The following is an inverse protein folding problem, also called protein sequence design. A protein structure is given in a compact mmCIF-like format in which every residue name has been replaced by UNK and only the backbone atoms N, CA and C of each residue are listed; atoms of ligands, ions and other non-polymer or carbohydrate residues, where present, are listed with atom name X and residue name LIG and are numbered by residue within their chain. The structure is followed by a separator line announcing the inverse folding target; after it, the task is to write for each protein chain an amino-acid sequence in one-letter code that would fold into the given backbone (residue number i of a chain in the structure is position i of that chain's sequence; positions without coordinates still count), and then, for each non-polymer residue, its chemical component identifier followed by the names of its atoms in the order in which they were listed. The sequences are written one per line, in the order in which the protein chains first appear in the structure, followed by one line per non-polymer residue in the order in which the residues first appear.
data_IF_756438011209
#
_entry.id   IF_756438011209
#
_cell.length_a   1.000
_cell.length_b   1.000
_cell.length_c   1.000
_cell.angle_alpha   90.00
_cell.angle_beta   90.00
_cell.angle_gamma   90.00
#
_symmetry.space_group_name_H-M   'P 1'
#
loop_
_entity.id
_entity.type
_entity.pdbx_description
1 polymer ?
#
# COMPACT_ATOMS: atom_id res chain seq x y z
N UNK A 1 70.08 24.04 10.64
CA UNK A 1 70.21 22.45 10.21
C UNK A 1 68.45 22.49 10.49
N UNK A 2 67.78 22.82 9.24
CA UNK A 2 65.97 23.00 8.60
C UNK A 2 66.11 21.31 8.57
N UNK A 3 64.88 20.25 8.67
CA UNK A 3 64.42 19.57 8.03
C UNK A 3 63.47 19.26 8.26
N UNK A 4 62.46 20.12 7.41
CA UNK A 4 60.42 19.79 7.41
C UNK A 4 60.44 18.68 6.59
N UNK A 5 59.88 18.04 7.25
CA UNK A 5 59.36 16.52 6.71
C UNK A 5 57.92 16.99 5.42
N UNK A 6 58.03 16.33 4.73
CA UNK A 6 57.37 16.47 3.65
C UNK A 6 56.20 15.59 3.76
N UNK A 7 55.24 16.15 4.24
CA UNK A 7 54.03 15.03 4.20
C UNK A 7 53.42 15.06 2.69
N UNK A 8 53.27 13.85 2.13
CA UNK A 8 52.78 13.46 0.81
C UNK A 8 51.60 13.63 0.56
N UNK A 9 50.81 14.72 -0.39
CA UNK A 9 49.52 14.65 -0.01
C UNK A 9 48.53 13.14 -1.26
N UNK A 10 49.16 12.01 -1.54
CA UNK A 10 48.32 10.98 -2.02
C UNK A 10 47.28 10.20 -1.36
N UNK A 11 47.57 9.89 0.22
CA UNK A 11 46.84 9.74 0.85
C UNK A 11 45.13 10.04 1.12
N UNK A 12 44.60 11.08 0.91
CA UNK A 12 43.78 12.10 1.10
C UNK A 12 42.67 11.74 0.07
N UNK A 13 43.31 11.41 -1.37
CA UNK A 13 42.69 10.83 -2.67
C UNK A 13 41.52 9.95 -2.57
N UNK A 14 42.47 8.82 -1.78
CA UNK A 14 42.07 7.55 -1.78
C UNK A 14 40.80 7.16 -1.19
N UNK A 15 40.47 8.16 -0.22
CA UNK A 15 39.39 7.56 1.03
C UNK A 15 37.79 8.31 0.62
N UNK A 16 38.00 8.94 -0.28
CA UNK A 16 36.91 10.33 -1.22
C UNK A 16 36.47 9.52 -2.19
N UNK A 17 37.37 8.93 -2.85
CA UNK A 17 36.64 7.33 -3.98
C UNK A 17 35.81 6.42 -3.39
N UNK A 18 35.43 6.30 -2.24
CA UNK A 18 35.34 4.58 -1.40
C UNK A 18 34.09 5.30 -1.50
N UNK A 19 33.58 6.31 -1.08
CA UNK A 19 32.44 6.68 -0.50
C UNK A 19 30.75 6.50 -1.87
N UNK A 20 31.60 6.57 -3.02
CA UNK A 20 30.42 6.65 -3.83
C UNK A 20 29.67 5.68 -4.52
N UNK A 21 30.21 4.30 -4.32
CA UNK A 21 29.95 3.32 -4.58
C UNK A 21 28.74 2.21 -4.22
N UNK A 22 28.24 2.75 -2.99
CA UNK A 22 26.94 2.49 -2.42
C UNK A 22 25.66 3.16 -2.40
N UNK A 23 25.29 3.93 -3.88
CA UNK A 23 24.29 3.96 -4.31
C UNK A 23 23.14 3.34 -4.64
N UNK A 24 23.29 1.88 -3.60
CA UNK A 24 22.22 0.94 -4.60
C UNK A 24 20.38 1.26 -4.70
N UNK A 25 20.26 2.42 -5.92
CA UNK A 25 19.14 2.49 -6.19
C UNK A 25 18.54 1.40 -6.34
N UNK A 26 17.04 1.57 -5.38
CA UNK A 26 15.94 0.70 -5.26
C UNK A 26 15.44 0.98 -7.03
N UNK A 27 15.59 -0.63 -7.67
CA UNK A 27 15.26 -0.48 -9.16
C UNK A 27 13.70 -0.48 -9.25
N UNK A 28 12.98 0.87 -9.50
CA UNK A 28 11.19 0.67 -10.35
C UNK A 28 11.75 0.13 -11.16
N UNK A 29 10.48 -0.43 -11.16
CA UNK A 29 9.60 -1.86 -12.33
C UNK A 29 8.85 -1.01 -12.90
N UNK A 30 8.87 -0.52 -14.34
CA UNK A 30 7.31 0.07 -14.46
C UNK A 30 6.59 -1.78 -15.52
N UNK A 31 5.74 -1.98 -14.83
CA UNK A 31 4.31 -2.99 -15.77
C UNK A 31 3.02 -2.54 -15.61
N UNK A 32 2.50 -2.93 -17.10
CA UNK A 32 1.06 -2.60 -17.16
C UNK A 32 0.39 -3.69 -16.31
N UNK A 33 -0.27 -3.70 -15.79
CA UNK A 33 -1.21 -4.66 -14.95
C UNK A 33 -2.78 -4.00 -14.88
N UNK A 34 -3.64 -5.20 -14.69
CA UNK A 34 -4.87 -5.29 -14.96
C UNK A 34 -5.12 -4.41 -13.06
N UNK A 35 -5.92 -3.64 -12.56
CA UNK A 35 -6.17 -2.70 -11.23
C UNK A 35 -7.55 -2.91 -11.16
N UNK A 36 -7.61 -4.17 -9.59
CA UNK A 36 -9.47 -3.92 -9.82
C UNK A 36 -9.36 -3.23 -8.14
N UNK A 37 -10.68 -3.10 -7.97
CA UNK A 37 -10.82 -2.22 -6.39
C UNK A 37 -12.07 -2.95 -6.02
N UNK A 38 -11.48 -3.08 -4.23
CA UNK A 38 -12.21 -3.76 -3.40
C UNK A 38 -12.47 -2.49 -2.18
N UNK A 39 -13.48 -3.17 -1.16
CA UNK A 39 -14.19 -2.74 0.15
C UNK A 39 -14.22 -3.55 1.17
N UNK A 40 -13.94 -3.04 2.08
CA UNK A 40 -14.39 -3.96 3.60
C UNK A 40 -16.04 -4.29 3.72
N UNK A 41 -16.59 -3.92 2.85
CA UNK A 41 -18.32 -4.45 2.46
C UNK A 41 -18.52 -6.28 2.70
N UNK A 42 -19.69 -6.60 2.80
CA UNK A 42 -19.56 -7.93 3.05
C UNK A 42 -19.42 -8.80 1.28
N UNK A 43 -19.73 -8.09 0.53
CA UNK A 43 -19.54 -8.37 -1.18
C UNK A 43 -18.35 -8.86 -1.52
N UNK A 44 -17.63 -7.76 -1.33
CA UNK A 44 -16.41 -8.15 -1.57
C UNK A 44 -15.38 -8.99 -0.62
N UNK A 45 -15.60 -8.78 0.89
CA UNK A 45 -14.86 -9.71 2.22
C UNK A 45 -15.72 -10.76 2.18
N UNK A 46 -17.01 -11.35 1.29
CA UNK A 46 -17.51 -12.35 1.96
C UNK A 46 -17.56 -13.06 3.29
N UNK A 47 -18.19 -11.53 3.90
CA UNK A 47 -18.78 -12.22 5.09
C UNK A 47 -20.47 -11.80 5.34
N UNK A 48 -20.66 -12.35 6.73
CA UNK A 48 -21.71 -12.07 6.78
C UNK A 48 -22.41 -12.18 8.36
N UNK A 49 -23.47 -11.01 8.81
CA UNK A 49 -23.73 -11.16 10.77
C UNK A 49 -24.48 -12.56 10.79
N UNK A 50 -24.23 -12.65 11.99
CA UNK A 50 -24.64 -13.62 12.99
C UNK A 50 -24.55 -15.06 12.25
N UNK A 51 -24.53 -16.23 13.01
CA UNK A 51 -23.86 -17.52 12.87
C UNK A 51 -25.45 -18.27 13.06
N UNK A 52 -25.46 -19.11 11.94
CA UNK A 52 -26.83 -19.98 12.01
C UNK A 52 -26.83 -21.07 13.31
N UNK A 53 -25.66 -21.15 13.99
CA UNK A 53 -25.03 -22.29 14.79
C UNK A 53 -26.24 -21.30 16.21
N UNK A 54 -26.22 -20.01 15.83
CA UNK A 54 -26.91 -19.40 17.80
C UNK A 54 -28.36 -18.74 16.79
N UNK A 55 -28.57 -19.56 15.94
CA UNK A 55 -30.33 -19.38 15.34
C UNK A 55 -30.04 -17.43 14.59
N UNK A 56 -28.62 -16.94 14.20
CA UNK A 56 -28.76 -15.37 14.22
C UNK A 56 -28.86 -14.42 14.89
N UNK A 57 -29.31 -14.61 16.29
CA UNK A 57 -29.63 -14.19 17.49
C UNK A 57 -27.97 -13.43 17.59
N UNK A 58 -27.08 -13.49 17.29
CA UNK A 58 -25.63 -12.95 17.28
C UNK A 58 -25.36 -11.69 16.42
N UNK A 59 -26.36 -10.98 15.86
CA UNK A 59 -26.47 -10.16 14.67
C UNK A 59 -24.98 -9.14 14.67
N UNK A 60 -24.37 -9.08 16.17
CA UNK A 60 -23.09 -8.42 16.22
C UNK A 60 -22.06 -8.55 15.83
N UNK A 61 -22.17 -9.94 15.75
CA UNK A 61 -20.72 -10.85 15.26
C UNK A 61 -20.54 -10.78 13.75
N UNK A 62 -19.41 -10.77 13.26
CA UNK A 62 -19.19 -11.03 12.15
C UNK A 62 -18.62 -12.18 11.53
N UNK A 63 -19.28 -13.03 10.95
CA UNK A 63 -18.29 -14.48 10.48
C UNK A 63 -18.30 -14.56 8.62
N UNK A 64 -16.95 -14.93 8.40
CA UNK A 64 -16.43 -15.36 7.40
C UNK A 64 -17.65 -16.02 6.10
N UNK A 65 -18.01 -16.06 5.50
CA UNK A 65 -19.28 -16.37 4.42
C UNK A 65 -18.82 -17.57 3.45
N UNK A 66 -17.83 -17.13 3.03
CA UNK A 66 -17.15 -18.37 1.87
C UNK A 66 -15.71 -18.49 2.28
N UNK A 67 -15.27 -19.14 1.07
CA UNK A 67 -13.66 -20.26 0.97
C UNK A 67 -13.77 -20.71 2.37
N UNK A 68 -11.88 -21.44 2.63
CA UNK A 68 -11.67 -22.02 3.19
C UNK A 68 -11.74 -21.68 4.57
N UNK A 69 -12.36 -20.66 5.49
CA UNK A 69 -12.20 -20.43 6.64
C UNK A 69 -13.71 -19.93 7.05
N UNK A 70 -14.52 -20.48 6.33
CA UNK A 70 -16.30 -20.52 6.38
C UNK A 70 -16.79 -20.15 8.30
N UNK A 71 -17.15 -19.37 8.29
CA UNK A 71 -17.95 -19.54 9.89
C UNK A 71 -17.29 -19.32 11.12
N UNK A 72 -15.89 -18.88 10.73
CA UNK A 72 -14.82 -18.32 11.40
C UNK A 72 -15.18 -16.83 11.60
N UNK A 73 -15.18 -16.28 12.52
CA UNK A 73 -15.11 -14.78 13.13
C UNK A 73 -14.17 -13.94 12.24
N UNK A 74 -14.32 -12.91 11.32
CA UNK A 74 -13.88 -12.20 10.88
C UNK A 74 -13.73 -10.83 11.31
N UNK A 75 -12.13 -10.38 10.89
CA UNK A 75 -11.72 -9.23 11.56
C UNK A 75 -11.65 -8.33 10.85
N UNK A 76 -11.68 -8.39 9.13
CA UNK A 76 -11.37 -7.25 8.61
C UNK A 76 -9.90 -6.66 8.47
N UNK A 77 -8.71 -8.00 8.93
CA UNK A 77 -7.67 -7.37 9.12
C UNK A 77 -7.18 -7.88 7.75
N UNK A 78 -6.04 -7.61 6.89
CA UNK A 78 -5.32 -7.97 5.63
C UNK A 78 -4.58 -9.03 5.88
N UNK A 79 -4.02 -10.14 4.94
CA UNK A 79 -3.42 -11.16 5.25
C UNK A 79 -2.02 -10.71 6.27
N UNK A 80 -1.46 -9.41 5.71
CA UNK A 80 -0.48 -9.18 7.00
C UNK A 80 -1.01 -8.80 8.23
N UNK A 81 -2.14 -8.64 8.89
CA UNK A 81 -2.56 -8.30 9.95
C UNK A 81 -2.42 -6.50 10.06
N UNK A 82 -2.67 -6.05 8.91
CA UNK A 82 -3.08 -4.60 9.13
C UNK A 82 -4.41 -4.09 8.96
N UNK A 83 -4.73 -3.12 9.46
CA UNK A 83 -6.28 -2.92 8.22
C UNK A 83 -5.73 -2.46 7.58
N UNK A 84 -6.68 -2.55 6.15
CA UNK A 84 -6.74 -1.83 5.28
C UNK A 84 -7.00 -0.21 5.43
N UNK A 85 -6.21 0.68 4.66
CA UNK A 85 -6.21 1.86 4.16
C UNK A 85 -6.11 1.92 2.81
N UNK A 86 -6.78 3.51 2.49
CA UNK A 86 -6.93 3.92 0.85
C UNK A 86 -5.71 5.10 1.05
N UNK A 87 -4.97 5.39 0.09
CA UNK A 87 -3.80 6.17 -0.38
C UNK A 87 -4.25 7.50 0.43
N UNK A 88 -4.13 8.46 1.06
CA UNK A 88 -3.93 9.72 1.68
C UNK A 88 -3.09 10.78 0.97
N UNK A 89 -3.17 11.52 -0.12
CA UNK A 89 -2.07 12.07 -0.24
C UNK A 89 -2.04 13.38 0.91
N UNK A 90 -0.82 13.89 1.13
CA UNK A 90 -0.36 14.72 2.15
C UNK A 90 -0.68 16.53 1.79
N UNK A 91 -0.76 17.29 3.11
CA UNK A 91 -0.99 18.06 3.01
C UNK A 91 -0.56 19.38 1.50
N UNK A 92 0.58 19.28 0.93
CA UNK A 92 0.86 19.74 -0.08
C UNK A 92 0.39 18.99 -1.49
N UNK A 93 -0.77 18.09 -1.55
CA UNK A 93 -0.65 17.31 -2.95
C UNK A 93 -2.07 18.37 -3.91
N UNK A 94 -2.16 18.14 -4.92
CA UNK A 94 -2.99 18.19 -5.94
C UNK A 94 -3.93 17.89 -5.11
N UNK A 95 -4.74 17.27 -4.44
CA UNK A 95 -5.86 16.99 -3.57
C UNK A 95 -6.23 18.33 -2.60
N UNK A 96 -5.40 19.05 -2.03
CA UNK A 96 -5.61 20.27 -1.23
C UNK A 96 -6.08 21.42 -2.07
N UNK A 97 -6.01 21.15 -3.14
CA UNK A 97 -6.68 22.36 -4.22
C UNK A 97 -8.20 22.20 -4.24
N UNK A 98 -8.36 20.48 -4.52
CA UNK A 98 -9.94 20.20 -4.85
C UNK A 98 -10.65 20.17 -3.33
N UNK A 99 -9.88 20.03 -2.57
CA UNK A 99 -10.98 20.39 -1.25
C UNK A 99 -10.41 21.54 -0.15
N UNK A 100 -10.25 22.33 -0.69
CA UNK A 100 -9.73 23.90 -0.05
C UNK A 100 -10.36 23.94 1.88
N UNK A 101 -11.57 23.59 1.54
CA UNK A 101 -12.22 23.72 3.56
C UNK A 101 -11.81 22.74 4.16
N UNK A 102 -11.07 21.52 3.28
CA UNK A 102 -10.03 20.98 4.54
C UNK A 102 -8.97 21.65 5.14
N UNK A 103 -7.87 22.55 4.68
CA UNK A 103 -7.06 23.77 4.70
C UNK A 103 -6.84 23.63 6.17
N UNK A 104 -8.13 24.16 7.14
CA UNK A 104 -8.18 24.68 8.12
C UNK A 104 -7.81 23.53 9.28
N UNK A 105 -8.59 22.52 8.84
CA UNK A 105 -8.48 20.91 9.85
C UNK A 105 -7.69 20.89 9.59
N UNK A 106 -6.43 20.39 8.28
CA UNK A 106 -5.46 19.54 8.35
C UNK A 106 -4.54 20.63 8.95
N UNK A 107 -4.69 22.12 8.80
CA UNK A 107 -3.45 23.04 9.72
C UNK A 107 -3.36 22.49 11.20
N UNK A 108 -4.55 22.55 11.83
CA UNK A 108 -4.86 22.33 13.01
C UNK A 108 -4.29 21.05 13.79
N UNK A 109 -4.30 19.53 12.76
CA UNK A 109 -4.12 18.75 13.50
C UNK A 109 -2.60 18.06 12.33
N UNK A 110 -1.35 17.79 12.86
CA UNK A 110 -0.32 17.38 12.18
C UNK A 110 -0.05 16.30 12.07
N UNK A 111 -0.96 15.36 12.67
CA UNK A 111 -0.93 13.66 12.04
C UNK A 111 -1.07 13.98 10.49
N UNK A 112 -2.68 15.13 9.87
CA UNK A 112 -2.94 14.88 8.63
C UNK A 112 -1.98 15.15 7.67
N UNK A 113 -0.97 16.12 7.99
CA UNK A 113 0.10 16.20 7.20
C UNK A 113 0.85 15.23 6.20
N UNK A 114 1.32 14.11 6.87
CA UNK A 114 2.02 12.95 6.65
C UNK A 114 1.29 12.10 5.53
N UNK A 115 1.83 12.15 4.49
CA UNK A 115 0.93 10.99 3.57
C UNK A 115 1.10 9.39 3.74
N UNK A 116 -0.17 8.44 3.61
CA UNK A 116 0.09 7.41 4.08
C UNK A 116 -0.50 6.59 2.97
N UNK A 117 0.40 5.49 2.81
CA UNK A 117 0.42 4.54 1.32
C UNK A 117 -1.22 3.80 1.56
N UNK A 118 -1.75 3.57 0.35
CA UNK A 118 -2.86 2.28 0.42
C UNK A 118 -2.29 1.01 0.54
N UNK A 119 -3.69 -0.09 0.68
CA UNK A 119 -3.31 -0.92 1.05
C UNK A 119 -3.71 -1.79 -0.46
N UNK A 120 -2.70 -2.81 -0.80
CA UNK A 120 -2.75 -3.51 -1.98
C UNK A 120 -2.70 -5.14 -1.85
N UNK A 121 -3.85 -5.56 -1.96
CA UNK A 121 -4.01 -7.12 -2.50
C UNK A 121 -3.14 -7.48 -4.00
N UNK A 122 -2.21 -8.68 -3.94
CA UNK A 122 -1.85 -9.31 -4.81
C UNK A 122 -1.17 -10.47 -4.24
N UNK A 123 -0.84 -10.91 -6.06
CA UNK A 123 -0.40 -12.17 -5.70
C UNK A 123 1.42 -12.76 -5.08
N UNK A 124 1.30 -12.63 -4.32
CA UNK A 124 2.57 -12.74 -2.87
C UNK A 124 3.62 -13.49 -3.68
N UNK A 125 3.37 -14.41 -4.25
CA UNK A 125 4.48 -15.40 -5.14
C UNK A 125 5.38 -14.16 -5.97
N UNK A 126 4.52 -13.27 -6.72
CA UNK A 126 4.61 -12.29 -7.76
C UNK A 126 5.47 -11.25 -7.05
N UNK A 127 4.77 -10.45 -5.80
CA UNK A 127 4.93 -9.58 -5.27
C UNK A 127 5.00 -9.57 -4.02
N UNK A 128 6.09 -9.98 -2.89
CA UNK A 128 6.63 -10.12 -1.67
C UNK A 128 5.70 -8.71 -0.94
N UNK A 129 5.18 -9.18 0.44
CA UNK A 129 4.87 -7.89 1.46
C UNK A 129 5.85 -7.00 1.67
N UNK A 130 5.40 -6.00 1.65
CA UNK A 130 6.21 -4.73 1.29
C UNK A 130 6.67 -4.21 0.15
N UNK A 131 6.45 -4.73 -0.80
CA UNK A 131 6.26 -4.12 -2.23
C UNK A 131 5.45 -2.90 -2.41
N UNK A 132 5.91 -1.77 -2.56
CA UNK A 132 5.13 -0.69 -2.98
C UNK A 132 5.06 -0.40 -4.45
N UNK A 133 3.73 -0.06 -4.36
CA UNK A 133 3.72 0.32 -6.21
C UNK A 133 2.76 1.71 -6.11
N UNK A 134 2.97 2.48 -6.98
CA UNK A 134 2.72 3.70 -8.02
C UNK A 134 1.48 3.29 -9.12
N UNK A 135 0.18 3.20 -8.61
CA UNK A 135 -1.20 3.39 -9.19
C UNK A 135 -1.45 4.67 -9.95
N UNK A 136 -1.06 5.09 -10.93
CA UNK A 136 -1.99 5.73 -11.87
C UNK A 136 -3.41 6.46 -11.50
N UNK A 137 -3.66 7.35 -10.95
CA UNK A 137 -5.35 8.25 -10.95
C UNK A 137 -5.54 7.44 -8.97
N UNK A 138 -5.28 6.52 -8.29
CA UNK A 138 -5.21 5.61 -7.45
C UNK A 138 -3.77 6.63 -5.91
N UNK A 139 -3.05 6.51 -6.45
CA UNK A 139 -1.86 6.86 -5.57
C UNK A 139 -0.78 5.64 -5.14
N UNK A 140 0.07 5.78 -4.10
CA UNK A 140 1.10 5.17 -3.19
C UNK A 140 0.55 4.14 -2.73
N UNK A 141 0.49 2.64 -2.99
CA UNK A 141 0.33 1.57 -2.01
C UNK A 141 1.26 0.37 -1.67
N UNK A 142 0.79 -0.47 -0.91
CA UNK A 142 1.86 -1.51 -0.17
C UNK A 142 1.31 -2.59 -0.17
N UNK A 143 1.99 -3.49 -0.77
CA UNK A 143 1.47 -5.22 -0.84
C UNK A 143 1.46 -5.97 0.71
N UNK A 144 0.28 -5.72 1.21
CA UNK A 144 -0.22 -6.18 2.39
C UNK A 144 -1.32 -7.23 2.53
N UNK A 145 -2.34 -7.41 1.40
CA UNK A 145 -3.18 -7.95 1.21
C UNK A 145 -3.22 -9.49 0.17
N UNK A 146 -3.63 -10.34 0.19
CA UNK A 146 -3.82 -11.28 -0.83
C UNK A 146 -4.99 -12.26 -0.89
N UNK A 147 -5.67 -11.64 -2.33
CA UNK A 147 -6.78 -12.15 -3.01
C UNK A 147 -6.58 -13.54 -3.25
N UNK A 148 -8.06 -14.16 -2.90
CA UNK A 148 -8.23 -15.92 -3.26
C UNK A 148 -8.69 -15.72 -4.60
N UNK A 149 -9.00 -14.53 -5.46
CA UNK A 149 -9.30 -14.27 -7.01
C UNK A 149 -8.14 -13.51 -7.74
N UNK A 150 -7.26 -13.09 -7.07
CA UNK A 150 -6.20 -12.04 -7.28
C UNK A 150 -5.08 -12.69 -7.38
N UNK A 151 -4.17 -13.72 -8.65
CA UNK A 151 -3.41 -14.58 -8.85
C UNK A 151 -2.87 -14.02 -10.26
N UNK A 152 -1.71 -14.69 -10.23
CA UNK A 152 -0.65 -13.90 -11.43
C UNK A 152 0.18 -12.73 -11.29
N UNK A 153 1.09 -11.93 -11.90
CA UNK A 153 2.01 -10.98 -12.00
C UNK A 153 1.08 -9.94 -12.69
N UNK A 154 -0.08 -10.10 -13.31
CA UNK A 154 -0.48 -8.87 -14.49
C UNK A 154 -2.05 -8.31 -13.62
N UNK A 155 -2.41 -8.63 -12.13
CA UNK A 155 -3.36 -8.46 -11.75
C UNK A 155 -3.02 -7.97 -10.01
N UNK A 156 -3.70 -7.14 -9.80
CA UNK A 156 -3.73 -6.29 -8.25
C UNK A 156 -5.25 -6.08 -7.83
N UNK A 157 -5.36 -5.46 -6.93
CA UNK A 157 -6.74 -5.27 -6.47
C UNK A 157 -6.40 -3.94 -5.37
N UNK A 158 -7.36 -2.91 -5.39
CA UNK A 158 -6.82 -2.02 -4.75
C UNK A 158 -8.05 -1.72 -3.56
N UNK A 159 -7.39 -1.64 -2.60
CA UNK A 159 -8.75 -1.02 -1.59
C UNK A 159 -9.06 0.52 -1.57
N UNK A 160 -10.36 0.28 -1.42
CA UNK A 160 -11.08 1.81 -0.88
C UNK A 160 -11.66 1.82 0.22
N UNK A 161 -12.69 3.00 0.29
CA UNK A 161 -13.02 3.16 1.94
C UNK A 161 -14.57 3.03 1.73
N UNK A 162 -15.08 3.24 0.54
CA UNK A 162 -16.30 3.05 -0.14
C UNK A 162 -16.51 2.32 -1.07
N UNK A 163 -17.32 1.33 -1.07
CA UNK A 163 -18.07 0.51 -1.82
C UNK A 163 -18.60 1.06 -3.17
N UNK A 164 -18.82 2.58 -3.63
CA UNK A 164 -18.77 2.88 -4.40
C UNK A 164 -18.31 3.83 -5.24
N UNK A 165 -16.82 4.17 -4.75
CA UNK A 165 -15.77 4.24 -5.25
C UNK A 165 -15.30 3.29 -5.95
N UNK A 166 -15.04 1.83 -5.12
CA UNK A 166 -14.83 0.84 -5.54
C UNK A 166 -15.06 0.31 -6.97
N UNK A 167 -16.60 0.61 -6.80
CA UNK A 167 -17.41 0.33 -8.11
C UNK A 167 -17.38 1.27 -9.25
N UNK A 168 -16.94 2.41 -9.32
CA UNK A 168 -16.34 3.92 -9.93
C UNK A 168 -15.04 3.28 -10.99
N UNK A 169 -13.73 3.05 -9.60
CA UNK A 169 -12.69 2.21 -10.13
C UNK A 169 -13.30 1.87 -11.30
N UNK A 170 -13.94 0.46 -10.93
CA UNK A 170 -14.14 -0.65 -11.98
C UNK A 170 -13.07 -1.55 -12.20
N UNK A 171 -12.60 -1.99 -13.51
CA UNK A 171 -11.51 -2.61 -13.81
C UNK A 171 -10.57 -1.82 -14.70
N UNK A 172 -9.51 -1.67 -15.06
CA UNK A 172 -8.39 -1.17 -15.66
C UNK A 172 -6.99 -1.63 -16.04
N UNK A 173 -6.64 -1.38 -16.71
CA UNK A 173 -5.12 -1.71 -17.23
C UNK A 173 -4.47 -0.61 -17.49
N UNK A 174 -3.49 -0.47 -16.08
CA UNK A 174 -2.78 1.04 -16.05
C UNK A 174 -1.01 0.27 -15.82
N UNK A 175 -0.61 1.03 -16.15
CA UNK A 175 1.41 0.94 -16.20
C UNK A 175 1.28 1.57 -14.33
N UNK A 176 2.25 0.71 -13.81
CA UNK A 176 1.94 0.57 -12.27
C UNK A 176 3.49 0.55 -12.27
N UNK A 177 3.74 1.47 -11.59
CA UNK A 177 5.48 1.56 -11.02
C UNK A 177 5.62 0.60 -9.63
N UNK A 178 6.72 -0.04 -9.50
CA UNK A 178 6.67 -1.32 -8.49
C UNK A 178 8.02 -1.07 -7.74
N UNK A 179 8.02 -0.93 -6.69
CA UNK A 179 9.39 -0.97 -5.77
C UNK A 179 9.45 -2.19 -4.79
N UNK A 180 10.21 -3.13 -5.21
CA UNK A 180 10.53 -4.37 -4.08
C UNK A 180 11.27 -4.27 -3.16
N UNK A 181 10.89 -4.53 -2.26
CA UNK A 181 11.77 -3.97 -0.91
C UNK A 181 13.08 -4.82 -0.66
#
# INVERSE_FOLDING_TARGET
MVGRGTVTPQVFCAFFCLCLLVSGCARSEHRVIETTAYCGCRKCCSWERGSWKYLKLDFWDRYVSAGKHKGRPYTGKTAAGSEPTEPQPGLFSLSSLTHPWMIPVRTVFPWLWMHHDGTIAADTRYYPFGTRMYVPGWGWGVVVDRGGAIKGPSRIDLFFTSHGEALQWGRRRLEVEIIRP
#
